data_IF_139535894527
#
_entry.id   IF_139535894527
#
_cell.length_a   1.000
_cell.length_b   1.000
_cell.length_c   1.000
_cell.angle_alpha   90.00
_cell.angle_beta   90.00
_cell.angle_gamma   90.00
#
_symmetry.space_group_name_H-M   'P 1'
#
loop_
_entity.id
_entity.type
_entity.pdbx_description
1 polymer ?
#
# COMPACT_ATOMS: atom_id res chain seq x y z
N UNK A 1 -11.46 15.27 -7.80
CA UNK A 1 -9.63 15.39 -8.26
C UNK A 1 -8.81 16.46 -7.67
N UNK A 2 -8.12 15.60 -6.91
CA UNK A 2 -7.27 16.44 -5.38
C UNK A 2 -6.28 17.00 -6.55
N UNK A 3 -6.77 18.05 -7.05
CA UNK A 3 -5.57 19.47 -7.89
C UNK A 3 -4.58 19.94 -6.80
N UNK A 4 -4.78 20.16 -5.21
CA UNK A 4 -4.02 20.60 -4.89
C UNK A 4 -3.29 19.96 -4.18
N UNK A 5 -2.32 18.79 -4.12
CA UNK A 5 -1.54 18.22 -2.91
C UNK A 5 -0.09 18.64 -2.91
N UNK A 6 0.57 19.87 -3.07
CA UNK A 6 1.59 20.78 -2.80
C UNK A 6 1.48 20.68 -1.34
N UNK A 7 2.53 20.38 -0.64
CA UNK A 7 2.91 20.38 0.87
C UNK A 7 1.68 19.41 1.85
N UNK A 8 0.72 18.32 1.15
CA UNK A 8 0.81 17.43 2.33
C UNK A 8 0.60 16.32 2.19
N UNK A 9 0.75 15.48 3.13
CA UNK A 9 1.53 13.83 3.31
C UNK A 9 0.41 12.93 2.97
N UNK A 10 1.10 12.29 1.90
CA UNK A 10 1.13 10.82 1.60
C UNK A 10 1.68 9.65 2.54
N UNK A 11 1.01 8.87 3.22
CA UNK A 11 1.10 7.44 3.73
C UNK A 11 1.34 6.54 2.60
N UNK A 12 2.81 6.12 2.10
CA UNK A 12 2.79 4.66 0.88
C UNK A 12 3.50 3.49 1.68
N UNK A 13 2.42 2.77 1.97
CA UNK A 13 3.00 1.20 2.63
C UNK A 13 3.48 0.56 1.69
N UNK A 14 4.91 -0.55 1.78
CA UNK A 14 5.93 -1.25 1.11
C UNK A 14 6.72 -0.49 0.32
N UNK A 15 7.08 1.16 0.77
CA UNK A 15 7.67 1.85 -0.20
C UNK A 15 9.28 1.56 -0.42
N UNK A 16 9.51 0.54 -0.12
CA UNK A 16 10.99 0.11 -0.46
C UNK A 16 11.09 -0.36 -1.75
N UNK A 17 10.67 -0.95 -2.51
CA UNK A 17 10.26 -1.28 -3.91
C UNK A 17 9.49 -1.09 -4.73
N UNK A 18 9.97 -1.55 -6.09
CA UNK A 18 8.75 -1.69 -6.87
C UNK A 18 7.55 -0.34 -7.35
N UNK A 19 6.88 -0.97 -7.04
CA UNK A 19 4.88 0.32 -7.54
C UNK A 19 4.74 0.79 -6.31
N UNK A 20 5.26 0.90 -4.71
CA UNK A 20 5.08 1.84 -3.61
C UNK A 20 6.56 2.69 -3.81
N UNK A 21 7.88 2.37 -4.23
CA UNK A 21 8.66 3.50 -4.21
C UNK A 21 8.26 4.68 -5.96
N UNK A 22 7.43 3.72 -6.52
CA UNK A 22 7.48 4.79 -7.56
C UNK A 22 6.15 5.73 -7.60
N UNK A 23 5.52 5.36 -6.48
CA UNK A 23 4.18 5.96 -5.99
C UNK A 23 4.80 7.33 -5.05
N UNK A 24 5.99 7.16 -4.33
CA UNK A 24 6.64 7.73 -3.61
C UNK A 24 7.54 8.94 -4.82
N UNK A 25 7.94 8.31 -5.73
CA UNK A 25 8.66 9.40 -6.87
C UNK A 25 7.60 10.20 -7.14
N UNK A 26 6.66 9.60 -7.96
CA UNK A 26 5.60 10.19 -8.52
C UNK A 26 4.92 11.44 -7.57
N UNK A 27 4.41 11.36 -6.06
CA UNK A 27 3.91 11.96 -5.67
C UNK A 27 4.95 13.10 -5.11
N UNK A 28 6.24 12.88 -4.95
CA UNK A 28 7.52 13.85 -4.13
C UNK A 28 7.60 14.75 -5.87
N UNK A 29 7.36 14.47 -6.75
CA UNK A 29 7.61 14.98 -7.79
C UNK A 29 6.33 16.21 -7.81
N UNK A 30 5.17 15.91 -7.58
CA UNK A 30 4.33 16.51 -7.19
C UNK A 30 4.26 17.92 -6.20
N UNK A 31 4.86 17.53 -5.60
CA UNK A 31 5.42 18.49 -3.65
C UNK A 31 4.00 17.83 -2.75
N UNK A 32 4.81 16.74 -3.15
CA UNK A 32 3.91 15.86 -1.70
C UNK A 32 4.58 15.49 -0.29
N UNK A 33 4.57 15.89 0.69
CA UNK A 33 5.62 14.86 1.74
C UNK A 33 5.34 13.56 2.15
N UNK A 34 6.32 13.27 2.68
CA UNK A 34 6.04 11.28 2.16
C UNK A 34 6.07 10.73 3.65
N UNK A 35 5.35 9.59 4.03
CA UNK A 35 5.50 8.75 5.51
C UNK A 35 5.99 7.53 4.26
N UNK A 36 7.04 7.06 4.80
CA UNK A 36 7.44 5.76 3.91
C UNK A 36 7.31 4.79 4.79
N UNK A 37 6.69 3.64 4.79
CA UNK A 37 6.99 2.41 5.87
C UNK A 37 6.91 1.41 4.69
N UNK A 38 8.69 0.38 5.51
CA UNK A 38 8.32 -0.90 5.02
C UNK A 38 9.35 -1.73 6.15
N UNK A 39 9.85 -2.87 5.80
CA UNK A 39 10.79 -3.03 6.68
C UNK A 39 12.19 -3.18 6.16
N UNK A 40 12.65 -2.70 5.23
CA UNK A 40 13.78 -2.61 4.94
C UNK A 40 14.76 -1.04 5.11
N UNK A 41 14.71 -0.89 5.92
CA UNK A 41 15.45 0.19 6.61
C UNK A 41 16.13 1.24 5.68
N UNK A 42 17.36 0.19 5.13
CA UNK A 42 18.14 1.16 4.27
C UNK A 42 17.37 1.58 3.16
N UNK A 43 16.88 0.89 2.34
CA UNK A 43 16.19 1.15 0.95
C UNK A 43 15.13 2.31 1.18
N UNK A 44 14.58 2.28 2.41
CA UNK A 44 13.77 3.59 2.55
C UNK A 44 14.55 5.27 2.94
N UNK A 45 15.66 4.97 3.74
CA UNK A 45 16.51 6.01 3.84
C UNK A 45 17.32 6.69 2.06
N UNK A 46 17.88 5.22 1.05
CA UNK A 46 18.13 5.49 -0.10
C UNK A 46 16.99 7.07 -0.44
N UNK A 47 15.67 6.18 -0.60
CA UNK A 47 14.45 6.82 -1.49
C UNK A 47 14.19 7.91 -1.06
N UNK A 48 14.20 8.08 0.18
CA UNK A 48 14.15 9.48 0.98
C UNK A 48 15.19 10.52 0.88
N UNK A 49 16.40 10.24 0.54
CA UNK A 49 17.85 11.07 0.20
C UNK A 49 17.50 11.26 -1.52
N UNK A 50 16.95 10.22 -1.86
CA UNK A 50 16.91 10.87 -3.52
C UNK A 50 15.85 11.35 -3.73
N UNK A 51 14.46 11.23 -2.77
CA UNK A 51 13.43 12.24 -3.08
C UNK A 51 13.80 13.78 -2.46
N UNK A 52 14.26 13.81 -1.53
CA UNK A 52 14.47 15.00 -0.93
C UNK A 52 15.87 15.71 -2.20
N UNK A 53 16.64 14.86 -2.01
CA UNK A 53 17.97 15.77 -2.72
C UNK A 53 17.16 16.31 -4.50
N UNK A 54 16.49 15.53 -5.20
CA UNK A 54 15.40 15.65 -6.86
C UNK A 54 14.07 16.54 -6.22
N UNK A 55 12.97 16.67 -5.31
CA UNK A 55 11.92 17.37 -4.97
C UNK A 55 11.77 18.63 -3.40
N UNK A 56 13.04 18.36 -3.03
CA UNK A 56 12.99 19.12 -2.09
C UNK A 56 11.93 18.39 -0.75
N UNK A 57 11.69 16.87 -1.01
CA UNK A 57 10.64 16.44 -0.23
C UNK A 57 10.84 15.79 1.12
N UNK A 58 9.61 16.91 2.06
CA UNK A 58 10.32 15.83 3.22
C UNK A 58 9.21 14.60 3.27
N UNK A 59 10.28 13.97 4.03
CA UNK A 59 10.43 12.20 4.61
C UNK A 59 10.09 12.04 5.97
N UNK A 60 9.01 11.20 6.38
CA UNK A 60 9.19 10.62 7.30
C UNK A 60 9.27 8.75 7.13
N UNK A 61 9.93 8.15 7.69
CA UNK A 61 10.61 7.26 7.75
C UNK A 61 10.21 5.93 9.17
N UNK A 62 9.31 5.23 8.78
CA UNK A 62 8.91 4.48 10.01
C UNK A 62 9.08 2.89 9.49
N UNK A 63 9.71 2.56 9.50
CA UNK A 63 10.31 0.89 10.12
C UNK A 63 8.83 0.18 10.58
N UNK A 64 8.43 -1.05 9.47
CA UNK A 64 7.10 -1.35 10.10
C UNK A 64 7.07 -2.86 9.40
N UNK A 65 6.63 -3.89 10.37
CA UNK A 65 6.11 -5.12 9.64
C UNK A 65 4.62 -5.23 9.80
N UNK A 66 3.60 -4.24 8.65
CA UNK A 66 2.33 -4.67 8.68
C UNK A 66 1.74 -5.92 8.43
N UNK A 67 2.47 -7.40 8.64
CA UNK A 67 1.92 -8.54 8.53
C UNK A 67 1.92 -9.15 10.12
N UNK A 68 2.34 -8.03 11.25
CA UNK A 68 2.50 -8.45 12.57
C UNK A 68 1.26 -7.38 13.32
N UNK A 69 0.72 -8.40 13.98
CA UNK A 69 -0.68 -8.04 14.83
C UNK A 69 -0.14 -6.44 15.39
N UNK A 70 -1.37 -5.66 15.48
CA UNK A 70 -1.28 -4.46 15.59
C UNK A 70 0.16 -3.23 15.13
N UNK A 71 0.74 -3.81 14.43
CA UNK A 71 1.85 -2.70 13.68
C UNK A 71 0.79 -1.43 12.79
N UNK A 72 -0.25 -1.99 12.11
CA UNK A 72 -1.24 -0.75 11.91
C UNK A 72 -1.48 0.43 12.07
N UNK A 73 -2.09 -0.05 13.55
CA UNK A 73 -2.28 0.76 14.47
C UNK A 73 -1.38 1.37 14.90
N UNK A 74 -0.25 0.84 15.64
CA UNK A 74 1.34 1.49 16.24
C UNK A 74 1.50 2.50 14.76
N UNK A 75 1.67 2.30 13.67
CA UNK A 75 1.97 3.27 12.47
C UNK A 75 1.08 4.02 12.87
N UNK A 76 -0.83 3.92 12.49
CA UNK A 76 -0.91 5.03 12.63
C UNK A 76 -0.99 6.04 14.01
N UNK A 77 -0.78 5.38 15.20
CA UNK A 77 -0.30 6.31 16.51
C UNK A 77 0.81 7.27 15.98
N UNK A 78 2.23 6.79 15.48
CA UNK A 78 3.02 7.52 15.95
C UNK A 78 3.01 8.24 14.77
N UNK A 79 2.33 8.15 13.55
CA UNK A 79 2.19 8.80 12.64
C UNK A 79 1.47 10.66 12.97
N UNK A 80 0.28 10.14 13.81
CA UNK A 80 -0.41 10.96 14.72
C UNK A 80 0.13 11.84 15.92
N UNK A 81 1.25 11.11 16.77
CA UNK A 81 2.01 11.73 17.78
C UNK A 81 3.21 12.69 16.99
N UNK A 82 3.43 12.68 16.01
CA UNK A 82 4.02 13.86 15.15
C UNK A 82 3.34 15.17 14.34
N UNK A 83 1.91 15.02 14.79
CA UNK A 83 0.78 15.82 14.38
C UNK A 83 0.79 15.63 12.88
N UNK A 84 0.99 14.85 11.92
CA UNK A 84 0.90 14.62 10.72
C UNK A 84 -0.41 14.45 10.30
N UNK A 85 -1.22 14.84 9.62
CA UNK A 85 -2.27 14.63 9.03
C UNK A 85 -2.00 13.71 7.43
N UNK A 86 -2.65 12.79 7.27
CA UNK A 86 -2.28 11.60 6.26
C UNK A 86 -3.85 12.38 5.22
N UNK A 87 -3.14 12.88 4.03
CA UNK A 87 -4.07 13.25 3.08
C UNK A 87 -4.55 12.11 1.77
N UNK A 88 -3.50 11.63 1.61
CA UNK A 88 -3.38 10.37 0.56
C UNK A 88 -2.78 9.04 1.42
N UNK A 89 -3.71 7.98 1.73
CA UNK A 89 -2.67 6.38 1.47
C UNK A 89 -3.14 5.99 0.62
N UNK A 90 -1.62 5.32 0.56
CA UNK A 90 -1.49 4.18 -0.57
C UNK A 90 -1.22 3.14 0.07
N UNK A 91 -2.26 2.18 0.19
CA UNK A 91 -2.04 0.30 0.60
C UNK A 91 -1.35 -0.72 -0.46
N UNK A 92 -0.49 -0.19 -0.61
CA UNK A 92 0.62 -1.25 -1.74
C UNK A 92 1.33 -2.04 -1.03
N UNK A 93 1.91 -2.21 0.44
CA UNK A 93 2.34 -2.77 0.67
C UNK A 93 1.77 -5.10 0.52
N UNK A 94 2.04 -5.65 0.04
CA UNK A 94 1.82 -6.81 -0.35
C UNK A 94 2.84 -7.60 -0.64
N UNK A 95 2.93 -9.14 -0.80
CA UNK A 95 3.26 -10.19 -1.71
C UNK A 95 2.63 -11.31 -2.22
N UNK A 96 3.15 -12.08 -2.69
CA UNK A 96 2.75 -13.24 -3.24
C UNK A 96 3.39 -15.13 -3.30
N UNK A 97 3.11 -15.60 -3.68
CA UNK A 97 3.72 -16.97 -4.03
C UNK A 97 3.02 -17.76 -4.88
N UNK A 98 3.59 -18.56 -5.37
CA UNK A 98 3.51 -19.77 -6.05
C UNK A 98 3.62 -21.09 -5.71
N UNK A 99 2.97 -21.87 -6.09
CA UNK A 99 2.74 -23.21 -5.25
C UNK A 99 1.26 -23.93 -5.19
N UNK A 100 1.39 -25.12 -4.77
CA UNK A 100 -0.20 -25.61 -4.72
C UNK A 100 -0.44 -25.44 -3.12
N UNK A 101 -1.52 -25.27 -3.12
CA UNK A 101 -1.89 -24.83 -1.20
C UNK A 101 -1.59 -26.25 -0.09
N UNK A 102 -1.60 -27.26 -0.37
CA UNK A 102 -1.01 -28.76 0.52
C UNK A 102 0.48 -28.17 1.08
N UNK A 103 1.42 -27.57 -0.31
CA UNK A 103 2.78 -27.88 -0.42
C UNK A 103 3.31 -26.17 0.29
N UNK A 104 2.21 -25.18 0.84
CA UNK A 104 2.79 -23.99 1.15
C UNK A 104 2.57 -23.90 2.40
N UNK A 105 3.89 -23.04 3.14
CA UNK A 105 3.72 -22.74 4.20
C UNK A 105 2.75 -22.10 5.23
N UNK A 106 2.15 -22.37 5.98
CA UNK A 106 0.91 -22.15 6.60
C UNK A 106 1.36 -20.50 6.91
N UNK A 107 2.55 -20.22 7.88
CA UNK A 107 2.83 -19.25 8.84
C UNK A 107 2.38 -18.48 7.28
N UNK A 108 3.32 -18.46 6.27
CA UNK A 108 3.45 -17.75 4.99
C UNK A 108 2.46 -17.43 4.55
N UNK A 109 1.55 -18.27 4.08
CA UNK A 109 0.25 -18.13 4.11
C UNK A 109 -0.57 -16.94 4.95
N UNK A 110 -0.91 -17.27 6.28
CA UNK A 110 -1.14 -16.43 7.34
C UNK A 110 -0.60 -14.89 7.25
N UNK A 111 0.62 -14.77 6.99
CA UNK A 111 1.42 -13.78 6.65
C UNK A 111 0.98 -12.83 5.37
N UNK A 112 0.86 -13.61 4.48
CA UNK A 112 0.24 -13.04 2.84
C UNK A 112 -1.38 -12.06 3.70
N UNK A 113 -2.11 -13.03 4.23
CA UNK A 113 -3.15 -12.60 4.67
C UNK A 113 -3.52 -11.68 5.49
N UNK A 114 -2.31 -12.05 6.45
CA UNK A 114 -2.30 -10.21 7.33
C UNK A 114 -2.09 -9.09 6.67
N UNK A 115 -0.87 -9.14 5.61
CA UNK A 115 -0.83 -8.04 5.45
C UNK A 115 -1.16 -7.24 4.27
N UNK A 116 -2.03 -8.30 2.93
CA UNK A 116 -2.99 -8.30 1.86
C UNK A 116 -3.87 -7.79 2.15
N UNK A 117 -4.08 -8.28 3.43
CA UNK A 117 -6.24 -7.94 3.60
C UNK A 117 -6.02 -7.31 5.04
N UNK A 118 -5.92 -7.82 6.35
CA UNK A 118 -5.87 -7.45 6.99
C UNK A 118 -5.61 -5.12 7.61
N UNK A 119 -3.98 -5.95 7.26
CA UNK A 119 -3.59 -4.56 7.48
C UNK A 119 -3.88 -3.55 6.53
N UNK A 120 -4.47 -3.72 5.47
CA UNK A 120 -5.00 -2.68 4.24
C UNK A 120 -6.37 -2.37 4.85
N UNK A 121 -7.08 -3.00 5.18
CA UNK A 121 -8.57 -2.48 5.66
C UNK A 121 -8.17 -2.15 6.93
N UNK A 122 -7.87 -2.30 8.02
CA UNK A 122 -7.65 -1.68 8.89
C UNK A 122 -6.78 -0.49 9.06
N UNK A 123 -5.41 0.02 8.35
CA UNK A 123 -5.12 1.69 8.20
C UNK A 123 -6.42 1.64 7.21
N UNK A 124 -7.33 1.02 6.59
CA UNK A 124 -8.37 2.34 5.45
C UNK A 124 -9.40 2.68 6.71
N UNK A 125 -10.04 1.71 7.56
CA UNK A 125 -10.54 1.91 8.54
C UNK A 125 -9.76 3.32 10.14
N UNK A 126 -8.68 3.23 9.55
CA UNK A 126 -8.07 4.42 10.77
C UNK A 126 -7.84 5.80 10.22
N UNK A 127 -8.21 5.62 9.01
CA UNK A 127 -7.80 7.42 7.99
C UNK A 127 -9.32 7.75 7.38
N UNK A 128 -10.14 6.56 7.06
CA UNK A 128 -11.20 7.30 6.58
C UNK A 128 -11.85 7.86 7.08
N UNK A 129 -12.40 7.67 8.55
CA UNK A 129 -13.28 8.82 9.59
C UNK A 129 -12.41 10.04 9.63
N UNK A 130 -11.53 10.38 9.61
CA UNK A 130 -10.68 12.01 9.92
C UNK A 130 -10.48 12.07 8.64
N UNK A 131 -10.35 11.56 7.24
CA UNK A 131 -10.69 12.24 5.74
C UNK A 131 -12.45 12.68 5.82
N UNK A 132 -13.17 11.71 6.36
CA UNK A 132 -14.51 11.96 5.84
C UNK A 132 -15.09 13.17 7.02
N UNK A 133 -14.36 13.58 7.73
CA UNK A 133 -14.60 14.75 8.65
C UNK A 133 -14.20 15.99 7.89
N UNK A 134 -13.19 15.74 7.49
CA UNK A 134 -12.60 16.85 6.81
C UNK A 134 -13.32 16.95 4.72
N UNK A 135 -13.50 16.09 4.57
CA UNK A 135 -14.70 16.12 3.30
C UNK A 135 -13.63 16.52 2.58
N UNK A 136 -12.24 15.56 2.71
CA UNK A 136 -11.20 15.56 1.70
C UNK A 136 -10.34 14.33 2.26
N UNK A 137 -9.99 13.86 0.73
CA UNK A 137 -8.46 12.58 1.17
C UNK A 137 -8.48 11.63 0.40
N UNK A 138 -8.01 11.34 0.30
CA UNK A 138 -7.84 9.83 -1.12
C UNK A 138 -7.08 8.50 -0.33
N UNK A 139 -7.63 7.42 -0.58
CA UNK A 139 -7.16 6.24 -0.45
C UNK A 139 -7.04 5.50 -1.93
N UNK A 140 -5.66 4.75 -2.07
CA UNK A 140 -5.45 4.03 -3.22
C UNK A 140 -5.15 2.51 -2.48
N UNK A 141 -6.05 1.48 -2.74
CA UNK A 141 -5.40 0.00 -3.05
C UNK A 141 -5.20 -0.91 -3.91
N UNK A 142 -3.65 -1.18 -3.83
CA UNK A 142 -3.00 -1.69 -4.78
C UNK A 142 -3.59 -3.23 -4.36
N UNK A 143 -5.34 -3.44 -5.74
CA UNK A 143 -5.02 -4.76 -5.97
C UNK A 143 -4.04 -5.60 -7.08
N UNK A 144 -4.39 -5.86 -7.97
CA UNK A 144 -4.24 -6.87 -9.41
C UNK A 144 -4.80 -7.28 -10.39
N UNK A 145 -5.01 -7.30 -11.50
CA UNK A 145 -5.25 -7.80 -12.90
C UNK A 145 -5.71 -9.41 -11.97
N UNK A 146 -5.05 -10.33 -11.35
CA UNK A 146 -5.60 -11.42 -10.54
C UNK A 146 -6.68 -10.94 -9.74
N UNK A 147 -7.11 -10.04 -9.53
CA UNK A 147 -8.35 -9.98 -8.91
C UNK A 147 -9.87 -10.33 -9.58
N UNK A 148 -9.66 -10.22 -11.05
CA UNK A 148 -10.58 -10.59 -12.21
C UNK A 148 -10.78 -12.01 -12.43
N UNK A 149 -10.00 -13.18 -12.12
CA UNK A 149 -10.35 -14.48 -12.19
C UNK A 149 -9.37 -15.21 -11.40
N UNK A 150 -9.29 -16.20 -11.28
CA UNK A 150 -8.62 -17.19 -10.34
C UNK A 150 -7.92 -17.52 -11.39
N UNK A 151 -6.48 -17.41 -10.15
CA UNK A 151 -4.89 -18.26 -10.51
C UNK A 151 -4.71 -19.59 -9.67
N UNK A 152 -4.26 -20.05 -10.65
CA UNK A 152 -3.85 -21.42 -10.49
C UNK A 152 -2.72 -21.57 -9.45
N UNK A 153 -2.13 -22.41 -8.94
CA UNK A 153 -0.94 -22.22 -8.04
C UNK A 153 -0.90 -20.78 -7.49
N UNK A 154 -1.92 -19.91 -7.26
CA UNK A 154 -2.09 -18.60 -6.29
C UNK A 154 -3.53 -18.39 -6.05
N UNK A 155 -4.00 -19.25 -5.17
CA UNK A 155 -5.52 -18.96 -4.88
C UNK A 155 -5.88 -18.42 -3.80
N UNK A 156 -4.78 -18.27 -2.87
CA UNK A 156 -4.73 -17.21 -1.67
C UNK A 156 -4.46 -15.89 -2.00
N UNK A 157 -3.43 -15.78 -3.43
CA UNK A 157 -3.09 -14.44 -3.75
C UNK A 157 -4.04 -13.52 -4.48
N UNK A 158 -4.62 -14.26 -5.46
CA UNK A 158 -5.95 -14.14 -6.38
C UNK A 158 -7.54 -13.54 -5.90
N UNK A 159 -7.65 -14.89 -4.61
CA UNK A 159 -8.65 -14.34 -3.85
C UNK A 159 -8.64 -13.25 -2.89
N UNK A 160 -7.10 -12.61 -2.41
CA UNK A 160 -6.96 -11.86 -1.72
C UNK A 160 -6.92 -10.58 -2.32
N UNK A 161 -6.52 -10.68 -3.81
CA UNK A 161 -6.67 -9.25 -4.37
C UNK A 161 -8.57 -9.35 -5.03
N UNK A 162 -9.04 -10.02 -5.29
CA UNK A 162 -10.50 -9.95 -5.26
C UNK A 162 -11.12 -9.52 -4.15
N UNK A 163 -10.74 -9.88 -2.84
CA UNK A 163 -11.32 -9.06 -1.75
C UNK A 163 -10.85 -7.09 -1.86
N UNK A 164 -9.40 -7.45 -2.29
CA UNK A 164 -9.28 -6.09 -1.82
C UNK A 164 -9.92 -4.79 -3.12
N UNK A 165 -10.39 -5.85 -4.08
CA UNK A 165 -11.22 -4.77 -5.40
C UNK A 165 -12.16 -4.26 -4.89
N UNK A 166 -13.20 -5.39 -4.32
CA UNK A 166 -14.42 -5.68 -3.75
C UNK A 166 -14.39 -4.76 -2.68
N UNK A 167 -13.65 -4.88 -1.67
CA UNK A 167 -13.56 -3.86 -1.19
C UNK A 167 -13.37 -2.35 -1.05
N UNK A 168 -12.55 -1.56 -2.29
CA UNK A 168 -12.64 -1.00 -2.54
C UNK A 168 -12.91 -0.03 -3.69
N UNK A 169 -14.30 -0.80 -4.27
CA UNK A 169 -15.09 -0.60 -4.94
C UNK A 169 -16.18 -0.20 -4.16
N UNK A 170 -16.67 -0.84 -3.11
CA UNK A 170 -18.14 -0.78 -1.87
C UNK A 170 -17.67 0.17 -1.69
N UNK A 171 -15.88 0.62 -0.70
CA UNK A 171 -16.23 1.69 0.01
C UNK A 171 -15.94 2.96 -0.84
N UNK A 172 -15.77 2.95 -1.83
CA UNK A 172 -15.83 4.66 -3.49
C UNK A 172 -17.25 4.84 -3.01
N UNK A 173 -18.13 3.63 -2.97
CA UNK A 173 -19.61 4.41 -3.08
C UNK A 173 -20.01 5.18 -1.92
N UNK A 174 -19.53 4.68 -0.54
CA UNK A 174 -19.74 4.82 0.59
C UNK A 174 -18.94 6.38 1.08
N UNK A 175 -17.56 6.45 0.44
CA UNK A 175 -16.55 7.85 1.03
C UNK A 175 -17.06 8.89 -0.52
N UNK A 176 -17.92 9.07 -1.53
CA UNK A 176 -17.62 9.71 -2.57
C UNK A 176 -18.69 10.55 -2.07
N UNK A 177 -19.46 10.48 -1.02
CA UNK A 177 -20.55 11.27 -0.59
C UNK A 177 -20.18 12.43 0.36
N UNK A 178 -18.59 11.90 0.96
CA UNK A 178 -17.98 12.61 2.37
C UNK A 178 -16.42 13.04 1.51
N UNK A 179 -16.88 13.45 0.15
CA UNK A 179 -15.56 14.19 0.04
C UNK A 179 -14.55 13.51 -0.48
N UNK A 180 -14.32 11.84 0.16
CA UNK A 180 -13.52 10.75 -0.45
C UNK A 180 -13.15 10.05 -1.31
N UNK A 181 -11.54 10.23 -1.79
CA UNK A 181 -11.91 9.04 -3.36
C UNK A 181 -11.13 7.97 -2.75
N UNK A 182 -11.60 7.06 -3.08
CA UNK A 182 -10.97 5.43 -2.98
C UNK A 182 -10.87 4.95 -4.64
N UNK A 183 -9.59 4.42 -4.66
CA UNK A 183 -9.52 4.04 -6.30
C UNK A 183 -9.06 2.19 -5.55
N UNK A 184 -9.50 1.13 -6.17
CA UNK A 184 -9.16 0.17 -6.49
C UNK A 184 -7.73 0.07 -7.68
N UNK A 185 -6.70 0.08 -7.29
CA UNK A 185 -5.63 -0.06 -8.73
C UNK A 185 -5.38 -1.46 -9.14
N UNK A 186 -5.35 -2.22 -10.05
CA UNK A 186 -5.42 -3.31 -10.46
C UNK A 186 -3.90 -3.50 -11.47
N UNK A 187 -2.74 -3.42 -11.55
CA UNK A 187 -1.43 -3.21 -12.23
C UNK A 187 -1.53 -4.93 -12.76
N UNK A 188 -1.37 -5.06 -13.96
CA UNK A 188 -0.80 -5.98 -14.82
C UNK A 188 0.18 -6.75 -14.36
N UNK A 189 1.14 -7.45 -14.80
CA UNK A 189 3.12 -7.44 -14.92
C UNK A 189 3.41 -6.43 -14.88
N UNK A 190 4.17 -6.23 -13.43
CA UNK A 190 5.10 -5.67 -14.03
C UNK A 190 6.60 -5.73 -12.87
N UNK A 191 7.43 -5.21 -13.83
CA UNK A 191 8.82 -5.43 -13.32
C UNK A 191 9.46 -4.64 -12.14
N UNK A 192 9.15 -5.82 -11.04
CA UNK A 192 9.11 -5.32 -10.07
C UNK A 192 9.97 -6.75 -9.03
N UNK A 193 10.54 -6.27 -7.65
CA UNK A 193 11.06 -7.50 -6.67
C UNK A 193 9.95 -8.69 -6.89
N UNK A 194 8.42 -8.28 -6.98
CA UNK A 194 7.46 -9.34 -6.48
C UNK A 194 7.46 -10.59 -7.24
N UNK A 195 8.13 -10.76 -8.22
CA UNK A 195 8.14 -11.92 -8.51
C UNK A 195 9.51 -12.77 -8.62
N UNK A 196 10.25 -12.37 -7.83
CA UNK A 196 11.44 -12.82 -6.72
C UNK A 196 11.39 -13.67 -5.72
N UNK A 197 10.56 -12.43 -5.39
CA UNK A 197 9.13 -12.87 -3.93
C UNK A 197 8.76 -13.90 -4.04
N UNK A 198 8.01 -14.28 -4.97
CA UNK A 198 6.82 -15.38 -5.19
C UNK A 198 7.50 -16.46 -5.52
N UNK A 199 8.99 -16.52 -6.18
CA UNK A 199 10.04 -17.49 -6.34
C UNK A 199 9.73 -17.90 -7.80
N UNK A 200 9.05 -17.33 -9.03
CA UNK A 200 9.13 -17.40 -10.54
C UNK A 200 9.59 -16.17 -11.39
N UNK A 201 10.86 -16.06 -10.88
CA UNK A 201 11.60 -15.28 -11.45
C UNK A 201 11.39 -15.22 -13.65
N UNK A 202 11.55 -16.36 -13.43
CA UNK A 202 11.37 -17.11 -15.05
C UNK A 202 10.50 -16.92 -15.95
N UNK A 203 8.75 -16.38 -15.11
CA UNK A 203 7.97 -16.58 -15.70
C UNK A 203 7.51 -14.75 -16.48
N UNK A 204 8.56 -13.75 -16.83
CA UNK A 204 8.84 -13.21 -17.37
C UNK A 204 10.09 -13.09 -18.55
N UNK A 205 10.38 -13.79 -18.88
CA UNK A 205 10.98 -14.66 -20.01
C UNK A 205 10.26 -15.92 -21.05
#
# INVERSE_FOLDING_TARGET
>A
VIDDYAERWALVTGASSGIGAEFARMLAARGMHLILTARREDLLKELATDLDTRHGTRTEIIVCDLSEPGEPKRLFDEIAAKGIQVELLINNAGFGFVGTIDETDAERMQQMLRLNIAALTELTYLYLPGMSERGHGGIINVASVAAFQPVAYMPVYSAGKAYVLHFSEALWAEAREKGVTVVGLCPGTTETEFFDVAGVSNWLK
#
